data_IF_217944740597
#
_entry.id   IF_217944740597
#
_cell.length_a   1.000
_cell.length_b   1.000
_cell.length_c   1.000
_cell.angle_alpha   90.00
_cell.angle_beta   90.00
_cell.angle_gamma   90.00
#
_symmetry.space_group_name_H-M   'P 1'
#
loop_
_entity.id
_entity.type
_entity.pdbx_description
1 polymer ?
#
# COMPACT_ATOMS: atom_id res chain seq x y z
N UNK A 1 -4.85 -3.48 -2.52
CA UNK A 1 -4.83 -3.35 -1.35
C UNK A 1 -4.09 -4.10 -0.31
N UNK A 2 -3.56 -3.50 0.95
CA UNK A 2 -2.77 -4.26 1.55
C UNK A 2 -3.08 -6.01 2.13
N UNK A 3 -2.05 -6.66 1.91
CA UNK A 3 -1.86 -7.92 2.53
C UNK A 3 -1.72 -8.46 4.24
N UNK A 4 -2.86 -8.61 4.73
CA UNK A 4 -2.54 -8.56 6.38
C UNK A 4 -2.21 -10.42 6.42
N UNK A 5 -1.25 -10.52 7.93
CA UNK A 5 -0.88 -11.64 8.23
C UNK A 5 -2.38 -12.07 9.18
N UNK A 6 -3.46 -12.45 8.57
CA UNK A 6 -4.70 -13.13 9.22
C UNK A 6 -4.61 -14.20 10.36
N UNK A 7 -3.85 -14.84 9.84
CA UNK A 7 -3.67 -15.66 10.70
C UNK A 7 -2.53 -15.69 12.06
N UNK A 8 -1.90 -14.51 11.92
CA UNK A 8 -0.78 -14.67 12.95
C UNK A 8 -1.63 -13.36 13.93
N UNK A 9 -2.49 -12.56 13.20
CA UNK A 9 -3.37 -11.75 14.07
C UNK A 9 -4.37 -12.45 15.04
N UNK A 10 -4.80 -13.45 14.27
CA UNK A 10 -5.65 -14.25 14.92
C UNK A 10 -5.01 -15.54 16.20
N UNK A 11 -3.47 -15.64 16.33
CA UNK A 11 -3.23 -15.70 17.22
C UNK A 11 -2.97 -14.88 18.69
N UNK A 12 -3.13 -13.54 18.45
CA UNK A 12 -3.30 -12.53 19.14
C UNK A 12 -3.81 -12.04 20.76
N UNK A 13 -4.01 -11.57 21.85
CA UNK A 13 -5.12 -11.37 22.65
C UNK A 13 -6.07 -10.86 21.98
N UNK A 14 -5.86 -10.20 20.29
CA UNK A 14 -7.71 -9.32 19.74
C UNK A 14 -7.70 -10.94 18.97
N UNK A 15 -7.69 -11.88 19.10
CA UNK A 15 -8.13 -12.84 18.20
C UNK A 15 -9.54 -13.09 17.61
N UNK A 16 -10.38 -13.03 19.10
CA UNK A 16 -11.66 -13.02 18.94
C UNK A 16 -12.45 -11.95 18.16
N UNK A 17 -12.04 -10.25 18.17
CA UNK A 17 -12.41 -9.38 17.67
C UNK A 17 -11.83 -9.41 15.99
N UNK A 18 -10.93 -10.03 15.93
CA UNK A 18 -10.01 -10.08 14.40
C UNK A 18 -11.08 -11.23 13.95
N UNK A 19 -11.14 -12.33 14.33
CA UNK A 19 -11.95 -13.41 13.86
C UNK A 19 -13.67 -12.87 13.34
N UNK A 20 -14.33 -12.10 14.36
CA UNK A 20 -15.58 -11.00 14.31
C UNK A 20 -15.20 -10.28 12.86
N UNK A 21 -14.16 -9.26 12.85
CA UNK A 21 -14.58 -8.42 11.49
C UNK A 21 -14.08 -9.14 10.48
N UNK A 22 -14.02 -10.40 10.22
CA UNK A 22 -14.56 -11.51 9.06
C UNK A 22 -13.31 -11.34 7.74
N UNK A 23 -12.18 -10.91 8.20
CA UNK A 23 -11.23 -9.91 7.34
C UNK A 23 -11.13 -11.25 6.21
N UNK A 24 -11.19 -12.84 6.38
CA UNK A 24 -10.50 -13.63 5.63
C UNK A 24 -11.80 -13.68 4.26
N UNK A 25 -13.38 -13.53 4.79
CA UNK A 25 -14.54 -13.21 4.19
C UNK A 25 -14.31 -12.19 3.05
N UNK A 26 -14.05 -11.21 3.64
CA UNK A 26 -14.12 -9.78 3.06
C UNK A 26 -13.04 -9.97 1.80
N UNK A 27 -12.12 -10.59 2.12
CA UNK A 27 -10.89 -10.49 1.01
C UNK A 27 -11.50 -11.24 -0.36
N UNK A 28 -12.18 -12.61 0.40
CA UNK A 28 -12.98 -13.67 -0.88
C UNK A 28 -14.12 -13.38 -1.67
N UNK A 29 -14.57 -12.42 -0.74
CA UNK A 29 -15.85 -10.96 -1.63
C UNK A 29 -15.35 -10.62 -2.59
N UNK A 30 -14.43 -9.85 -1.80
CA UNK A 30 -13.25 -8.59 -2.94
C UNK A 30 -12.57 -9.09 -4.13
N UNK A 31 -12.32 -10.72 -4.00
CA UNK A 31 -11.23 -11.24 -5.39
C UNK A 31 -13.03 -12.18 -6.29
N UNK A 32 -13.72 -12.47 -5.85
CA UNK A 32 -14.84 -13.01 -6.11
C UNK A 32 -15.91 -11.84 -7.23
N UNK A 33 -15.97 -10.48 -6.08
CA UNK A 33 -16.72 -9.52 -7.15
C UNK A 33 -15.64 -8.94 -8.51
N UNK A 34 -14.20 -8.95 -7.89
CA UNK A 34 -13.23 -8.16 -9.07
C UNK A 34 -13.62 -9.24 -9.88
N UNK A 35 -13.37 -10.45 -10.05
CA UNK A 35 -13.59 -11.47 -11.16
C UNK A 35 -14.32 -11.43 -12.09
N UNK A 36 -15.93 -11.10 -10.98
CA UNK A 36 -17.29 -10.76 -11.63
C UNK A 36 -17.52 -9.53 -12.78
N UNK A 37 -16.39 -8.53 -11.96
CA UNK A 37 -16.64 -7.17 -12.73
C UNK A 37 -15.57 -6.88 -13.98
N UNK A 38 -14.61 -8.12 -13.90
CA UNK A 38 -13.65 -8.04 -14.83
C UNK A 38 -12.78 -6.80 -14.32
N UNK A 39 -12.45 -6.53 -12.98
CA UNK A 39 -11.72 -5.63 -12.08
C UNK A 39 -10.25 -6.72 -11.95
N UNK A 40 -8.83 -5.49 -11.43
CA UNK A 40 -8.01 -6.29 -10.89
C UNK A 40 -7.99 -6.25 -9.45
N UNK A 41 -7.72 -6.83 -8.63
CA UNK A 41 -7.68 -6.75 -7.35
C UNK A 41 -6.03 -7.31 -7.21
N UNK A 42 -5.51 -5.97 -6.64
CA UNK A 42 -3.92 -5.99 -6.25
C UNK A 42 -3.48 -6.41 -4.82
N UNK A 43 -2.93 -6.93 -4.71
CA UNK A 43 -2.23 -7.20 -3.17
C UNK A 43 -0.48 -6.56 -3.12
N UNK A 44 -0.66 -5.49 -2.38
CA UNK A 44 0.49 -5.48 -1.94
C UNK A 44 1.12 -5.91 -0.95
N UNK A 45 2.24 -6.08 -1.00
CA UNK A 45 3.54 -6.60 -0.14
C UNK A 45 3.10 -6.61 1.24
N UNK A 46 3.41 -7.27 2.40
CA UNK A 46 2.53 -7.37 4.08
C UNK A 46 3.82 -6.75 4.27
N UNK A 47 5.55 -6.65 3.74
CA UNK A 47 6.21 -5.86 4.37
C UNK A 47 6.44 -4.10 3.70
N UNK A 48 5.42 -3.83 2.77
CA UNK A 48 5.85 -2.33 1.92
C UNK A 48 5.52 -1.44 3.14
N UNK A 49 6.12 -0.79 3.64
CA UNK A 49 6.19 0.59 4.63
C UNK A 49 4.83 1.93 4.63
N UNK A 50 4.19 1.44 4.14
CA UNK A 50 2.91 2.50 3.94
C UNK A 50 2.69 2.97 4.77
N UNK A 51 2.64 3.40 5.78
CA UNK A 51 2.46 4.17 6.73
C UNK A 51 3.84 5.09 7.37
N UNK A 52 4.84 4.54 7.02
CA UNK A 52 6.31 5.52 7.07
C UNK A 52 6.51 6.32 5.92
N UNK A 53 6.05 6.12 4.65
CA UNK A 53 6.40 6.74 3.29
C UNK A 53 5.61 8.17 3.13
N UNK A 54 5.93 8.99 3.02
CA UNK A 54 5.26 10.17 2.54
C UNK A 54 4.87 9.99 1.02
N UNK A 55 3.45 10.17 0.99
CA UNK A 55 2.90 10.11 -0.52
C UNK A 55 2.94 11.22 -1.34
N UNK A 56 3.55 12.91 -0.93
CA UNK A 56 3.72 13.81 -1.54
C UNK A 56 5.20 13.58 -2.05
N UNK A 57 6.10 12.74 -1.48
CA UNK A 57 8.12 13.10 -1.89
C UNK A 57 8.48 12.03 -1.67
N UNK A 58 8.07 10.74 -0.75
CA UNK A 58 8.76 9.15 -1.53
C UNK A 58 9.62 9.80 -0.13
N UNK A 59 9.67 10.18 0.94
CA UNK A 59 10.54 10.11 2.26
C UNK A 59 10.52 9.11 2.93
N UNK A 60 11.08 8.64 3.58
CA UNK A 60 10.59 7.73 4.50
C UNK A 60 10.88 7.76 6.03
N UNK A 61 10.09 8.04 7.01
CA UNK A 61 10.47 8.69 7.73
C UNK A 61 10.42 7.96 9.35
N UNK A 62 9.93 6.76 8.87
CA UNK A 62 10.15 5.42 9.69
C UNK A 62 8.84 5.14 10.50
N UNK A 63 9.07 3.95 11.19
CA UNK A 63 7.49 3.54 12.22
C UNK A 63 7.34 4.93 12.98
N UNK A 64 5.91 4.86 13.31
CA UNK A 64 5.04 6.02 13.91
C UNK A 64 4.71 5.49 15.17
N UNK A 65 4.26 5.79 16.42
CA UNK A 65 3.43 5.11 17.57
C UNK A 65 1.57 5.28 16.89
N UNK A 66 1.34 4.50 17.62
CA UNK A 66 -0.66 3.80 16.95
C UNK A 66 -1.38 5.03 17.20
N UNK A 67 -0.68 6.30 18.24
CA UNK A 67 -1.66 7.49 18.85
C UNK A 67 -1.41 8.63 17.80
N UNK A 68 -0.07 8.05 17.08
CA UNK A 68 0.18 9.35 16.22
C UNK A 68 -0.77 9.69 14.92
N UNK A 69 -1.83 10.72 14.73
CA UNK A 69 -2.93 10.16 13.31
C UNK A 69 -2.73 11.34 12.80
N UNK A 70 -1.75 12.32 13.00
CA UNK A 70 -1.53 13.26 11.47
C UNK A 70 -0.04 13.62 12.29
N UNK A 71 0.84 13.91 11.04
CA UNK A 71 2.71 14.02 11.21
C UNK A 71 2.86 14.72 10.15
N UNK A 72 4.28 15.68 9.68
CA UNK A 72 4.54 16.68 8.85
C UNK A 72 5.63 15.64 8.48
N UNK A 73 5.71 15.55 7.44
CA UNK A 73 6.97 15.18 6.29
C UNK A 73 8.57 16.02 6.80
N UNK A 74 9.16 15.60 7.06
CA UNK A 74 10.68 16.31 7.85
C UNK A 74 11.17 16.57 6.22
N UNK A 75 10.90 16.02 5.34
CA UNK A 75 11.63 16.34 3.91
C UNK A 75 10.73 17.70 3.17
N UNK A 76 9.45 17.40 3.19
CA UNK A 76 8.56 18.39 2.10
C UNK A 76 7.92 19.32 2.76
N UNK A 77 7.81 18.88 3.70
CA UNK A 77 6.80 19.61 4.81
C UNK A 77 5.38 19.62 5.04
N UNK A 78 4.97 18.85 4.13
CA UNK A 78 3.57 18.17 3.70
C UNK A 78 2.94 17.72 5.38
N UNK A 79 1.79 17.96 5.50
CA UNK A 79 0.94 17.37 6.90
C UNK A 79 0.14 16.19 6.23
N UNK A 80 0.54 15.53 6.75
CA UNK A 80 -0.53 14.13 6.64
C UNK A 80 -1.34 13.40 7.73
N UNK A 81 -2.55 13.04 6.92
CA UNK A 81 -3.52 12.49 8.16
C UNK A 81 -2.46 10.43 7.49
N UNK A 82 -2.44 10.17 8.81
CA UNK A 82 -1.47 9.06 8.85
C UNK A 82 -2.12 7.80 7.87
N UNK A 83 -3.78 7.26 7.89
CA UNK A 83 -4.23 6.40 7.68
C UNK A 83 -4.68 6.61 5.81
N UNK A 84 -4.87 8.21 5.62
CA UNK A 84 -5.00 8.29 4.24
C UNK A 84 -3.86 8.49 3.20
N UNK A 85 -2.43 8.51 4.12
CA UNK A 85 -1.21 9.10 3.47
C UNK A 85 -1.11 7.53 3.17
N UNK A 86 -0.78 6.69 4.08
CA UNK A 86 -0.92 4.81 4.25
C UNK A 86 -1.56 4.60 2.85
N UNK A 87 -3.40 5.20 2.71
CA UNK A 87 -3.97 4.68 1.59
C UNK A 87 -3.33 4.84 0.46
N UNK A 88 -2.92 6.04 0.36
CA UNK A 88 -2.51 6.73 -1.30
C UNK A 88 -1.07 5.72 -1.74
N UNK A 89 -0.49 5.26 -0.74
CA UNK A 89 0.91 4.57 -0.44
C UNK A 89 0.79 3.53 -1.08
N UNK A 90 -0.44 2.70 -0.61
CA UNK A 90 -0.81 1.77 -1.10
C UNK A 90 -1.52 1.50 -2.68
N UNK A 91 -2.33 2.66 -2.55
CA UNK A 91 -2.94 2.75 -4.35
C UNK A 91 -1.49 3.22 -5.34
N UNK A 92 -0.87 3.56 -5.28
CA UNK A 92 0.07 3.93 -5.77
C UNK A 92 1.51 2.75 -5.86
N UNK A 93 1.34 1.71 -5.07
CA UNK A 93 2.42 0.27 -5.20
C UNK A 93 1.73 -0.34 -6.37
N UNK A 94 0.35 -0.27 -5.81
CA UNK A 94 -1.05 -1.55 -6.55
C UNK A 94 -0.77 -1.35 -8.39
N UNK A 95 -0.43 0.23 -8.43
CA UNK A 95 -0.45 0.99 -9.90
C UNK A 95 0.68 0.61 -10.48
N UNK A 96 1.80 0.42 -9.86
CA UNK A 96 2.89 0.62 -10.28
C UNK A 96 3.56 -1.05 -10.56
N UNK A 97 2.31 -1.87 -9.82
CA UNK A 97 2.56 -3.18 -10.28
C UNK A 97 1.50 -3.83 -11.52
N UNK A 98 0.43 -3.14 -11.79
CA UNK A 98 -0.18 -2.76 -12.49
C UNK A 98 0.45 -2.48 -13.87
N UNK A 99 1.27 -1.42 -13.92
CA UNK A 99 1.75 -0.54 -15.06
C UNK A 99 3.13 -1.79 -15.73
N UNK A 100 3.80 -2.54 -14.61
CA UNK A 100 4.60 -3.13 -14.95
C UNK A 100 5.21 -4.76 -15.38
N UNK A 101 3.32 -5.02 -15.02
CA UNK A 101 3.31 -6.19 -15.09
C UNK A 101 3.78 -7.48 -14.11
N UNK A 102 3.14 -8.69 -14.11
CA UNK A 102 3.08 -9.49 -12.66
C UNK A 102 4.52 -10.05 -12.48
N UNK A 103 5.33 -9.32 -11.89
CA UNK A 103 6.97 -10.19 -11.12
C UNK A 103 7.85 -9.38 -10.85
N UNK A 104 7.00 -7.88 -10.85
CA UNK A 104 8.57 -6.43 -10.23
C UNK A 104 7.37 -6.80 -8.82
N UNK A 105 8.77 -7.36 -7.76
CA UNK A 105 8.63 -7.06 -6.36
C UNK A 105 9.11 -5.05 -6.02
N UNK A 106 8.22 -4.50 -5.77
CA UNK A 106 8.24 -3.41 -5.23
C UNK A 106 9.29 -3.51 -4.19
N UNK A 107 10.71 -3.28 -3.99
CA UNK A 107 11.36 -2.99 -2.50
C UNK A 107 11.11 -1.55 -2.16
N UNK A 108 10.84 -1.75 -0.88
CA UNK A 108 10.62 -0.14 -0.04
C UNK A 108 11.96 0.88 -0.52
N UNK A 109 12.88 0.15 -0.77
CA UNK A 109 13.66 1.18 -1.53
C UNK A 109 13.99 2.21 -2.66
N UNK A 110 12.51 2.30 -3.27
CA UNK A 110 12.94 2.42 -4.90
C UNK A 110 10.88 2.88 -4.76
N UNK A 111 10.24 3.48 -3.45
CA UNK A 111 9.08 3.99 -3.99
C UNK A 111 9.55 5.28 -3.73
N UNK A 112 9.09 5.60 -5.23
CA UNK A 112 8.54 7.17 -5.91
C UNK A 112 9.62 7.85 -6.19
N UNK A 113 10.07 8.80 -7.38
CA UNK A 113 10.74 10.21 -7.88
C UNK A 113 11.24 9.38 -9.13
N UNK A 114 11.96 8.19 -9.35
CA UNK A 114 12.51 8.60 -11.13
C UNK A 114 11.06 8.37 -11.97
N UNK A 115 11.01 9.55 -12.39
CA UNK A 115 10.23 9.92 -13.38
C UNK A 115 11.32 9.05 -14.49
N UNK A 116 10.68 7.79 -14.84
CA UNK A 116 11.00 7.50 -15.81
C UNK A 116 10.25 8.58 -17.18
N UNK A 117 11.53 9.25 -17.27
CA UNK A 117 11.30 10.29 -18.27
C UNK A 117 10.82 9.85 -19.60
N UNK A 118 9.94 8.92 -19.99
CA UNK A 118 9.34 8.55 -21.20
C UNK A 118 9.61 9.75 -22.22
N UNK A 119 10.91 9.34 -22.43
CA UNK A 119 11.75 9.91 -23.90
C UNK A 119 10.97 9.30 -24.71
N UNK A 120 9.88 9.48 -25.01
CA UNK A 120 9.70 9.16 -26.81
C UNK A 120 10.74 10.13 -27.52
N UNK A 121 11.63 9.33 -27.75
CA UNK A 121 12.66 9.28 -28.54
C UNK A 121 11.51 8.99 -30.02
N UNK A 122 10.98 10.37 -30.73
CA UNK A 122 9.95 10.33 -31.98
C UNK A 122 10.84 9.53 -32.82
N UNK A 123 10.46 8.70 -33.25
CA UNK A 123 10.84 7.52 -34.21
C UNK A 123 10.89 8.53 -35.21
N UNK A 124 11.68 8.91 -35.72
CA UNK A 124 11.99 9.62 -37.23
C UNK A 124 11.69 8.80 -38.74
#
# INVERSE_FOLDING_TARGET
>A
METLNVAGLGRSRFAKSIHDAGWGQYIAMLEYKANLYGRTLVRVDRKFPSSQLCSACGHRDGPKPLKVRTWTCPDCGTVHDRDLNAAKNILAAGLAVTACGPGVRLSASRAVGDEAGTTLAGAA
#
